data_IF_984740195033
#
_entry.id   IF_984740195033
#
_cell.length_a   1.000
_cell.length_b   1.000
_cell.length_c   1.000
_cell.angle_alpha   90.00
_cell.angle_beta   90.00
_cell.angle_gamma   90.00
#
_symmetry.space_group_name_H-M   'P 1'
#
loop_
_entity.id
_entity.type
_entity.pdbx_description
1 polymer ?
#
# COMPACT_ATOMS: atom_id res chain seq x y z
N UNK A 1 43.15 -55.01 -62.13
CA UNK A 1 42.61 -53.28 -62.41
C UNK A 1 41.35 -52.96 -61.28
N UNK A 2 41.52 -52.93 -60.12
CA UNK A 2 40.61 -52.69 -59.10
C UNK A 2 40.12 -51.06 -59.16
N UNK A 3 39.49 -50.60 -59.58
CA UNK A 3 39.30 -48.74 -59.16
C UNK A 3 38.26 -48.77 -57.87
N UNK A 4 38.92 -47.70 -57.22
CA UNK A 4 38.41 -47.78 -55.49
C UNK A 4 37.45 -46.48 -55.82
N UNK A 5 36.04 -47.09 -55.89
CA UNK A 5 35.01 -45.52 -55.56
C UNK A 5 34.92 -45.19 -54.11
N UNK A 6 35.90 -43.89 -54.05
CA UNK A 6 35.14 -42.77 -52.68
C UNK A 6 34.02 -42.34 -52.55
N UNK A 7 33.17 -42.59 -51.74
CA UNK A 7 31.97 -42.25 -51.71
C UNK A 7 32.45 -40.98 -50.23
N UNK A 8 31.65 -39.62 -50.97
CA UNK A 8 31.93 -38.64 -50.24
C UNK A 8 31.02 -38.47 -48.81
N UNK A 9 31.89 -38.24 -47.72
CA UNK A 9 31.12 -38.01 -46.50
C UNK A 9 30.28 -37.05 -46.14
N UNK A 10 28.57 -37.18 -46.34
CA UNK A 10 28.05 -36.21 -45.80
C UNK A 10 27.79 -35.82 -44.54
N UNK A 11 28.39 -33.96 -44.11
CA UNK A 11 27.92 -33.46 -43.07
C UNK A 11 27.15 -33.07 -42.71
N UNK A 12 26.24 -33.73 -41.76
CA UNK A 12 25.01 -33.18 -41.04
C UNK A 12 25.49 -32.20 -40.27
N UNK A 13 25.18 -30.88 -40.38
CA UNK A 13 24.95 -29.74 -39.39
C UNK A 13 23.75 -29.94 -39.00
N UNK A 14 24.13 -30.63 -37.33
CA UNK A 14 22.79 -30.64 -36.82
C UNK A 14 22.56 -29.12 -36.09
N UNK A 15 22.15 -27.81 -36.50
CA UNK A 15 21.83 -27.09 -36.11
C UNK A 15 20.72 -26.86 -35.00
N UNK A 16 21.11 -26.99 -33.61
CA UNK A 16 20.82 -26.72 -31.76
C UNK A 16 20.17 -25.69 -32.19
N UNK A 17 18.52 -25.52 -32.42
CA UNK A 17 17.86 -24.61 -32.50
C UNK A 17 17.50 -24.52 -30.60
N UNK A 18 18.31 -23.67 -29.92
CA UNK A 18 18.34 -22.82 -28.77
C UNK A 18 16.97 -22.24 -28.60
N UNK A 19 16.07 -23.11 -28.21
CA UNK A 19 14.49 -22.08 -27.58
C UNK A 19 15.02 -21.73 -26.34
N UNK A 20 15.41 -20.02 -26.68
CA UNK A 20 15.53 -19.16 -25.36
C UNK A 20 13.97 -19.23 -24.64
N UNK A 21 13.58 -19.54 -23.96
CA UNK A 21 12.55 -19.59 -22.72
C UNK A 21 12.61 -18.16 -22.54
N UNK A 22 11.71 -17.20 -23.33
CA UNK A 22 11.53 -15.87 -22.51
C UNK A 22 10.73 -16.04 -21.67
N UNK A 23 11.62 -15.98 -20.25
CA UNK A 23 10.55 -16.15 -19.29
C UNK A 23 10.04 -14.34 -18.92
N UNK A 24 8.89 -14.95 -18.74
CA UNK A 24 7.40 -13.69 -18.91
C UNK A 24 8.01 -12.54 -17.74
N UNK A 25 7.89 -10.96 -17.91
CA UNK A 25 8.26 -10.74 -17.15
C UNK A 25 7.47 -10.53 -15.82
N UNK A 26 7.81 -10.47 -14.77
CA UNK A 26 7.29 -10.96 -13.53
C UNK A 26 5.96 -9.78 -13.08
N UNK A 27 4.27 -10.68 -12.91
CA UNK A 27 3.18 -10.39 -13.15
C UNK A 27 3.10 -9.35 -12.17
N UNK A 28 3.25 -7.72 -12.58
CA UNK A 28 2.66 -6.89 -11.70
C UNK A 28 2.01 -7.62 -10.23
N UNK A 29 2.23 -7.62 -9.02
CA UNK A 29 1.95 -7.60 -7.81
C UNK A 29 0.20 -7.27 -7.31
N UNK A 30 -0.73 -7.97 -7.26
CA UNK A 30 -2.08 -7.38 -7.41
C UNK A 30 -2.07 -6.71 -5.86
N UNK A 31 -2.74 -5.52 -6.48
CA UNK A 31 -3.63 -4.74 -5.59
C UNK A 31 -5.15 -4.80 -4.68
N UNK A 32 -5.17 -5.65 -5.18
CA UNK A 32 -7.14 -5.82 -4.50
C UNK A 32 -6.90 -7.22 -3.96
N UNK A 33 -7.21 -7.54 -2.98
CA UNK A 33 -8.03 -8.55 -2.02
C UNK A 33 -7.55 -8.26 -0.44
N UNK A 34 -7.37 -9.46 0.09
CA UNK A 34 -6.93 -9.86 1.00
C UNK A 34 -5.54 -9.26 1.51
N UNK A 35 -5.18 -8.80 2.57
CA UNK A 35 -3.66 -8.41 2.69
C UNK A 35 -3.30 -9.27 3.10
N UNK A 36 -3.49 -10.63 3.73
CA UNK A 36 -2.69 -12.12 3.90
C UNK A 36 -2.30 -12.59 2.24
N UNK A 37 -2.77 -12.15 1.42
CA UNK A 37 -3.00 -12.98 0.22
C UNK A 37 -2.33 -12.19 -0.88
N UNK A 38 -1.23 -10.78 -0.40
CA UNK A 38 -0.85 -9.68 -1.47
C UNK A 38 0.43 -9.81 -0.78
N UNK A 39 1.15 -9.42 -2.43
CA UNK A 39 2.54 -9.28 -2.30
C UNK A 39 2.88 -7.38 -2.29
N UNK A 40 3.00 -7.29 -1.14
CA UNK A 40 3.60 -5.88 -1.11
C UNK A 40 5.01 -5.26 -1.57
N UNK A 41 4.86 -4.11 -2.15
CA UNK A 41 5.77 -3.47 -2.70
C UNK A 41 6.93 -3.59 -1.68
N UNK A 42 8.73 -3.54 -2.11
CA UNK A 42 9.56 -3.54 -0.85
C UNK A 42 9.59 -2.39 -0.07
N UNK A 43 9.57 -1.01 -0.95
CA UNK A 43 9.51 0.19 -0.67
C UNK A 43 8.60 0.86 0.30
N UNK A 44 7.53 -0.30 0.22
CA UNK A 44 6.74 0.11 1.58
C UNK A 44 6.57 -0.31 3.27
N UNK A 45 7.94 -1.79 3.13
CA UNK A 45 8.41 -1.69 4.70
C UNK A 45 7.17 -2.49 5.09
N UNK A 46 6.51 -3.08 4.40
CA UNK A 46 5.31 -3.28 5.22
C UNK A 46 5.51 -5.24 5.57
N UNK A 47 5.33 -5.42 6.96
CA UNK A 47 6.38 -6.86 7.53
C UNK A 47 4.82 -6.94 8.68
N UNK A 48 3.93 -7.81 8.02
CA UNK A 48 1.90 -8.14 8.46
C UNK A 48 2.77 -8.70 9.87
N UNK A 49 3.48 -9.35 10.24
CA UNK A 49 3.91 -10.10 11.19
C UNK A 49 4.09 -9.59 12.08
N UNK A 50 4.68 -7.81 12.27
CA UNK A 50 4.55 -7.07 13.33
C UNK A 50 3.80 -6.17 13.18
N UNK A 51 2.91 -6.27 12.68
CA UNK A 51 1.73 -5.13 13.11
C UNK A 51 0.46 -5.75 13.86
N UNK A 52 0.47 -4.78 14.55
CA UNK A 52 -1.04 -5.16 15.65
C UNK A 52 -2.58 -5.18 14.38
N UNK A 53 -3.03 -6.89 14.16
CA UNK A 53 -4.20 -7.20 13.68
C UNK A 53 -5.17 -6.64 14.66
N UNK A 54 -6.28 -5.39 14.24
CA UNK A 54 -7.54 -5.78 14.61
C UNK A 54 -8.30 -6.52 14.69
N UNK A 55 -9.58 -6.89 15.19
CA UNK A 55 -10.81 -7.23 15.02
C UNK A 55 -11.52 -6.94 13.63
N UNK A 56 -11.74 -5.56 13.05
CA UNK A 56 -12.07 -4.93 11.98
C UNK A 56 -11.13 -5.72 10.94
N UNK A 57 -10.40 -6.26 10.70
CA UNK A 57 -8.90 -6.63 10.06
C UNK A 57 -8.13 -5.20 9.60
N UNK A 58 -7.89 -4.15 10.20
CA UNK A 58 -6.81 -3.45 10.00
C UNK A 58 -5.98 -3.83 10.61
N UNK A 59 -4.59 -3.66 9.87
CA UNK A 59 -3.65 -3.85 10.57
C UNK A 59 -2.50 -2.59 10.88
N UNK A 60 -2.31 -2.32 11.89
CA UNK A 60 -1.63 -1.05 12.59
C UNK A 60 -0.27 -1.64 12.92
N UNK A 61 0.84 -0.48 12.65
CA UNK A 61 2.37 -0.87 12.94
C UNK A 61 2.52 1.06 13.46
N UNK A 62 3.14 1.31 14.94
CA UNK A 62 3.37 2.56 15.12
C UNK A 62 5.50 2.35 14.40
N UNK A 63 5.63 3.04 13.35
CA UNK A 63 6.78 3.44 12.87
C UNK A 63 7.71 4.13 13.87
N UNK A 64 7.13 5.42 14.57
CA UNK A 64 7.11 6.22 15.42
C UNK A 64 6.41 6.47 16.53
N UNK A 65 6.84 6.29 17.96
CA UNK A 65 5.96 6.22 18.86
C UNK A 65 5.69 7.71 18.86
N UNK A 66 4.35 8.60 19.03
CA UNK A 66 4.81 9.91 19.34
C UNK A 66 4.37 9.98 20.81
N UNK A 67 5.07 11.19 21.26
CA UNK A 67 5.16 11.76 22.60
C UNK A 67 4.12 12.83 23.32
N UNK A 68 3.60 13.04 22.51
CA UNK A 68 2.43 14.15 22.33
C UNK A 68 1.25 13.90 23.33
N UNK A 69 0.11 14.37 22.86
CA UNK A 69 -1.60 14.40 23.60
C UNK A 69 -1.60 12.75 22.71
N UNK A 70 -2.66 12.02 23.20
CA UNK A 70 -3.06 10.88 22.82
C UNK A 70 -4.67 11.66 21.47
N UNK A 71 -4.74 10.99 20.49
CA UNK A 71 -5.71 10.89 19.70
C UNK A 71 -6.80 10.01 20.00
N UNK A 72 -7.86 10.79 20.36
CA UNK A 72 -9.24 9.76 21.32
C UNK A 72 -10.34 10.13 19.75
N UNK A 73 -11.69 9.32 19.95
CA UNK A 73 -12.84 10.07 19.27
C UNK A 73 -12.85 11.14 19.85
N UNK A 74 -13.68 11.82 18.77
CA UNK A 74 -13.64 13.37 18.79
C UNK A 74 -12.89 14.22 18.62
N UNK A 75 -11.58 13.90 19.06
CA UNK A 75 -10.34 14.81 18.73
C UNK A 75 -10.33 15.23 17.08
N UNK A 76 -9.89 16.21 16.95
CA UNK A 76 -9.69 16.99 15.71
C UNK A 76 -8.21 16.57 15.59
N UNK A 77 -7.87 15.84 14.17
CA UNK A 77 -6.50 15.47 14.28
C UNK A 77 -6.15 16.20 12.52
N UNK A 78 -4.94 16.60 13.04
CA UNK A 78 -4.02 17.92 12.04
C UNK A 78 -3.11 16.29 11.69
N UNK A 79 -2.90 16.15 10.32
CA UNK A 79 -2.08 15.04 9.46
C UNK A 79 -1.61 15.19 9.03
N UNK A 80 -0.41 15.11 8.54
CA UNK A 80 0.44 15.02 7.13
C UNK A 80 0.21 13.28 7.09
N UNK A 81 0.52 12.72 5.32
CA UNK A 81 -0.02 11.15 5.15
C UNK A 81 0.65 11.16 3.54
N UNK A 82 0.90 9.97 3.69
CA UNK A 82 1.13 9.35 2.09
C UNK A 82 0.29 8.26 2.11
N UNK A 83 -0.43 7.58 0.98
CA UNK A 83 -0.68 6.57 0.58
C UNK A 83 -0.73 5.56 -0.81
N UNK A 84 -0.61 4.74 -0.70
CA UNK A 84 -0.03 3.77 -1.48
C UNK A 84 -0.92 2.77 -1.71
N UNK A 85 -1.05 1.81 -3.05
CA UNK A 85 -1.10 0.73 -3.86
C UNK A 85 -0.43 -0.29 -2.99
N UNK A 86 -1.16 -1.64 -2.94
CA UNK A 86 0.29 -2.85 -2.41
C UNK A 86 0.88 -2.94 -3.37
N UNK A 87 1.04 -2.39 -4.44
CA UNK A 87 2.35 -2.89 -5.48
C UNK A 87 3.35 -1.06 -5.49
N UNK A 88 2.91 -0.51 -4.38
CA UNK A 88 3.89 0.26 -4.29
C UNK A 88 3.58 1.83 -5.38
N UNK A 89 2.15 1.92 -5.63
CA UNK A 89 1.91 2.99 -6.66
C UNK A 89 1.01 4.38 -5.72
N UNK A 90 1.97 4.96 -5.72
CA UNK A 90 1.40 6.11 -4.75
C UNK A 90 0.11 6.96 -5.63
N UNK A 91 -1.32 7.32 -4.95
CA UNK A 91 -2.51 7.69 -5.24
C UNK A 91 -2.43 9.03 -4.82
N UNK A 92 -2.35 9.05 -3.26
CA UNK A 92 -2.26 10.57 -2.91
C UNK A 92 -1.49 11.01 -1.64
N UNK A 93 -0.59 11.90 -1.91
CA UNK A 93 -0.19 12.28 -0.29
C UNK A 93 -0.50 14.16 -0.01
N UNK A 94 -0.64 14.16 1.12
CA UNK A 94 -0.56 15.80 1.65
C UNK A 94 0.83 16.43 1.34
N UNK A 95 2.10 15.95 1.71
CA UNK A 95 3.03 16.13 1.51
C UNK A 95 3.76 16.78 0.24
N UNK A 96 2.70 16.47 -0.77
CA UNK A 96 2.87 16.72 -2.48
C UNK A 96 2.33 18.33 -2.05
N UNK A 97 1.46 18.16 -1.92
CA UNK A 97 0.35 19.61 -1.80
C UNK A 97 1.15 20.42 -0.45
N UNK A 98 2.00 20.05 0.18
CA UNK A 98 2.33 21.28 1.39
C UNK A 98 1.64 21.30 2.55
N UNK A 99 0.54 20.76 2.42
CA UNK A 99 -0.81 21.13 3.16
C UNK A 99 -0.85 19.91 4.36
N UNK A 100 -1.12 20.02 5.72
CA UNK A 100 -1.64 19.17 6.65
C UNK A 100 -3.57 19.16 6.24
N UNK A 101 -4.01 17.90 6.28
CA UNK A 101 -5.24 17.53 6.51
C UNK A 101 -5.72 17.43 8.22
N UNK A 102 -6.82 18.53 8.15
CA UNK A 102 -7.47 18.58 9.46
C UNK A 102 -8.86 17.61 9.39
N UNK A 103 -9.75 17.10 10.37
CA UNK A 103 -10.87 15.69 10.02
C UNK A 103 -11.17 15.65 11.43
N UNK A 104 -12.66 15.34 11.89
CA UNK A 104 -12.27 14.97 13.20
C UNK A 104 -12.76 13.30 13.39
N UNK A 105 -12.38 13.04 14.29
CA UNK A 105 -11.44 11.55 14.50
C UNK A 105 -13.21 10.26 15.09
N UNK A 106 -13.58 9.44 14.43
CA UNK A 106 -14.89 8.83 14.45
C UNK A 106 -16.34 9.17 14.35
N UNK A 107 -16.14 9.89 13.21
CA UNK A 107 -17.64 10.50 13.08
C UNK A 107 -17.48 10.65 11.66
N UNK A 108 -16.98 9.81 10.52
CA UNK A 108 -16.86 9.13 9.12
C UNK A 108 -16.49 10.23 8.32
N UNK A 109 -15.76 11.08 8.90
CA UNK A 109 -15.37 12.24 7.99
C UNK A 109 -14.01 11.73 7.29
N UNK A 110 -13.36 10.57 7.18
CA UNK A 110 -12.57 9.91 6.40
C UNK A 110 -12.67 8.33 6.62
N UNK A 111 -12.32 7.43 5.81
CA UNK A 111 -12.59 6.23 5.42
C UNK A 111 -12.77 5.76 6.99
N UNK A 112 -13.03 4.35 7.11
CA UNK A 112 -13.15 3.59 8.32
C UNK A 112 -12.04 3.44 9.16
N UNK A 113 -10.69 3.16 8.15
CA UNK A 113 -9.36 2.55 8.49
C UNK A 113 -8.43 3.98 9.08
N UNK A 114 -8.86 4.88 9.15
CA UNK A 114 -8.58 6.33 9.38
C UNK A 114 -9.31 6.18 10.68
N UNK A 115 -10.54 6.41 10.85
CA UNK A 115 -11.32 7.08 12.16
C UNK A 115 -11.07 5.52 13.12
N UNK A 116 -10.67 4.48 12.87
CA UNK A 116 -10.20 3.32 13.94
C UNK A 116 -8.79 3.81 14.21
N UNK A 117 -7.63 3.95 13.01
CA UNK A 117 -6.33 3.36 12.94
C UNK A 117 -5.75 4.71 13.50
N UNK A 118 -6.04 5.87 13.45
CA UNK A 118 -5.91 6.57 14.56
C UNK A 118 -6.18 7.13 15.93
N UNK A 119 -6.77 6.42 16.38
CA UNK A 119 -7.03 6.42 17.77
C UNK A 119 -6.05 5.26 18.86
N UNK A 120 -5.93 6.28 19.84
CA UNK A 120 -4.59 5.86 20.39
C UNK A 120 -3.07 6.19 20.32
N UNK A 121 -3.20 6.67 18.91
CA UNK A 121 -1.75 7.58 18.31
C UNK A 121 -1.62 8.82 19.10
N UNK A 122 -0.20 9.01 19.43
CA UNK A 122 0.24 9.97 20.00
C UNK A 122 0.83 11.31 19.25
N UNK A 123 0.49 12.54 18.92
CA UNK A 123 0.99 13.30 18.24
C UNK A 123 2.91 13.56 18.41
N UNK A 124 3.08 14.02 17.22
CA UNK A 124 4.47 13.16 16.64
C UNK A 124 4.76 11.91 16.52
N UNK A 125 3.62 11.37 16.88
CA UNK A 125 4.00 10.14 15.90
C UNK A 125 4.02 9.46 14.38
N UNK A 126 4.33 8.67 14.04
CA UNK A 126 3.82 8.08 12.70
C UNK A 126 3.47 6.90 12.55
N UNK A 127 2.05 6.24 11.92
CA UNK A 127 1.85 5.33 12.35
C UNK A 127 1.73 4.84 11.02
N UNK A 128 1.86 3.44 10.33
CA UNK A 128 1.51 2.62 8.92
C UNK A 128 -0.12 2.33 9.36
N UNK A 129 -0.78 2.35 8.13
CA UNK A 129 -1.93 1.42 8.69
C UNK A 129 -2.01 0.60 6.91
N UNK A 130 -2.36 -0.23 7.41
CA UNK A 130 -2.50 -1.18 6.21
C UNK A 130 -4.24 -1.76 5.86
N UNK A 131 -4.73 -1.60 5.13
CA UNK A 131 -6.15 -1.16 5.27
C UNK A 131 -7.07 -1.90 4.15
N UNK A 132 -7.55 -2.84 4.69
CA UNK A 132 -8.64 -3.96 3.29
C UNK A 132 -9.70 -3.13 2.97
N UNK A 133 -9.99 -3.28 2.08
CA UNK A 133 -11.42 -2.67 0.98
C UNK A 133 -11.81 -2.30 1.73
N UNK A 134 -12.50 -3.36 2.44
CA UNK A 134 -13.90 -3.14 3.10
C UNK A 134 -13.56 -1.58 4.38
N UNK A 135 -12.58 -1.28 4.77
CA UNK A 135 -12.42 -0.20 5.54
C UNK A 135 -11.84 0.99 4.49
N UNK A 136 -11.64 0.80 3.13
CA UNK A 136 -11.45 1.45 2.26
C UNK A 136 -12.44 1.63 1.72
N UNK A 137 -12.05 1.61 0.17
CA UNK A 137 -13.12 2.10 -0.62
C UNK A 137 -14.03 0.90 -1.47
N UNK A 138 -14.33 -0.04 -0.69
CA UNK A 138 -14.60 -0.91 -1.11
C UNK A 138 -14.75 -1.69 -2.74
N UNK A 139 -16.04 -2.06 -2.34
CA UNK A 139 -16.21 -2.89 -3.97
C UNK A 139 -15.88 -1.61 -5.25
N UNK A 140 -16.11 -0.49 -5.12
CA UNK A 140 -16.49 0.49 -6.46
C UNK A 140 -14.82 1.01 -6.55
N UNK A 141 -14.04 1.24 -5.07
CA UNK A 141 -12.61 1.97 -5.01
C UNK A 141 -13.06 3.57 -5.30
N UNK A 142 -12.09 4.12 -5.77
CA UNK A 142 -12.17 5.67 -6.17
C UNK A 142 -11.57 5.68 -7.48
N UNK A 143 -11.93 5.45 -8.76
CA UNK A 143 -11.07 5.59 -9.89
C UNK A 143 -10.96 6.90 -10.50
N UNK A 144 -9.75 7.39 -11.30
CA UNK A 144 -9.02 6.57 -12.12
C UNK A 144 -8.06 5.89 -10.90
N UNK A 145 -7.36 6.45 -9.43
CA UNK A 145 -6.63 6.45 -9.24
C UNK A 145 -6.57 5.20 -7.91
N UNK A 146 -7.57 4.75 -7.30
CA UNK A 146 -8.02 3.84 -6.40
C UNK A 146 -8.79 2.28 -7.20
N UNK A 147 -8.43 1.37 -7.67
CA UNK A 147 -8.74 0.18 -8.37
C UNK A 147 -9.86 -0.44 -7.50
N UNK A 148 -11.27 -0.71 -8.26
CA UNK A 148 -12.20 -2.26 -6.93
C UNK A 148 -11.06 -2.99 -6.02
N UNK A 149 -11.95 -3.07 -5.37
CA UNK A 149 -11.39 -3.69 -4.27
C UNK A 149 -9.63 -3.88 -3.36
N UNK A 150 -9.15 -2.50 -3.96
CA UNK A 150 -7.73 -2.41 -3.26
C UNK A 150 -7.78 -2.17 -1.97
N UNK A 151 -6.78 -2.89 -1.58
CA UNK A 151 -5.78 -2.77 -0.05
C UNK A 151 -4.75 -1.89 -0.26
N UNK A 152 -4.81 -0.45 0.92
CA UNK A 152 -4.56 -0.01 0.89
C UNK A 152 -3.35 0.27 1.70
N UNK A 153 -2.32 1.07 1.54
CA UNK A 153 -1.20 1.08 2.78
C UNK A 153 -1.05 2.90 2.82
N UNK A 154 -0.88 3.15 3.74
CA UNK A 154 -1.04 4.53 4.47
C UNK A 154 0.05 5.00 5.37
N UNK A 155 1.20 5.73 5.36
CA UNK A 155 1.77 6.20 6.34
C UNK A 155 0.97 7.87 6.79
N UNK A 156 1.02 7.70 7.89
CA UNK A 156 0.59 8.71 9.18
C UNK A 156 0.86 9.29 9.86
N UNK A 157 1.54 10.84 9.82
CA UNK A 157 2.04 11.78 10.58
C UNK A 157 0.92 12.30 11.45
N UNK A 158 1.03 12.07 12.62
CA UNK A 158 0.04 12.99 13.40
C UNK A 158 0.60 14.48 13.96
N UNK A 159 0.72 15.36 12.99
CA UNK A 159 0.72 16.60 13.65
C UNK A 159 0.69 17.30 14.94
N UNK A 160 -0.74 17.62 14.92
CA UNK A 160 -1.30 18.31 16.44
C UNK A 160 -2.65 17.78 16.80
N UNK A 161 -3.41 17.94 17.57
CA UNK A 161 -4.65 17.96 17.97
C UNK A 161 -5.29 19.32 18.17
N UNK A 162 -5.46 20.25 16.93
CA UNK A 162 -5.79 21.52 17.40
C UNK A 162 -7.45 21.29 18.14
N UNK A 163 -7.71 22.41 19.01
CA UNK A 163 -8.96 22.54 19.67
C UNK A 163 -9.93 22.72 18.72
N UNK A 164 -11.19 22.23 18.12
CA UNK A 164 -12.02 22.08 17.59
C UNK A 164 -12.39 23.86 17.71
N UNK A 165 -12.06 24.72 15.90
CA UNK A 165 -12.50 25.94 16.18
C UNK A 165 -13.58 26.09 16.41
N UNK A 166 -14.38 26.99 17.22
CA UNK A 166 -15.62 26.86 17.79
C UNK A 166 -17.01 27.01 16.21
N UNK A 167 -17.77 26.71 16.08
CA UNK A 167 -17.90 26.71 14.82
C UNK A 167 -18.67 28.52 14.92
N UNK A 168 -18.53 28.57 13.97
CA UNK A 168 -18.82 30.61 14.25
C UNK A 168 -19.72 31.41 14.89
N UNK A 169 -19.62 32.07 15.43
CA UNK A 169 -20.46 32.67 16.02
C UNK A 169 -20.29 33.47 15.33
N UNK A 170 -21.21 34.44 14.32
CA UNK A 170 -21.40 35.09 13.22
C UNK A 170 -22.76 35.57 14.30
#
# INVERSE_FOLDING_TARGET
MTTLTRFPRLLIASVALLAACREAPPAKPSVSGDPLQLTFAPALNVTLDSTELRPSGLYVHDVVAGTGPVCDSMSTAEVHYTGWLADGTKFDSSRDRGETIRFTVGIGQVIPGWDEGLRGMKVGGKRQLIIPPKLGYGDIGSPPAIPRLATLVFEIELVGLPLASPAGVR
#
